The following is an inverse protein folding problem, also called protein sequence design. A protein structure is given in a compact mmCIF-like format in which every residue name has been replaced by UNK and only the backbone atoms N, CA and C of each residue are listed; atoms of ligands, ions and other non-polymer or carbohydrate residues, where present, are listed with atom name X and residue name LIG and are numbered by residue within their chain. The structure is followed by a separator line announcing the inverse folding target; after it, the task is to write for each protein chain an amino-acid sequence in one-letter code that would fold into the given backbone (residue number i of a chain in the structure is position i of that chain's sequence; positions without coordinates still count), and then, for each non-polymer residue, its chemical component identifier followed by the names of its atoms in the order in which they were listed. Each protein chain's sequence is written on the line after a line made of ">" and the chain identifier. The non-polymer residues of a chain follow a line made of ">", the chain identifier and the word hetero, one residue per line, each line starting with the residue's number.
data_IF_129312108237
#
_entry.id   IF_129312108237
#
_cell.length_a   1.000
_cell.length_b   1.000
_cell.length_c   1.000
_cell.angle_alpha   90.00
_cell.angle_beta   90.00
_cell.angle_gamma   90.00
#
_symmetry.space_group_name_H-M   'P 1'
#
loop_
_entity.id
_entity.type
_entity.pdbx_description
1 polymer ?
#
# COMPACT_ATOMS: atom_id res chain seq x y z
N UNK A 1 36.16 -8.26 10.58
CA UNK A 1 36.13 -8.71 9.68
C UNK A 1 35.36 -7.64 8.87
N UNK A 2 35.43 -7.29 7.78
CA UNK A 2 34.90 -6.03 6.93
C UNK A 2 34.00 -6.77 6.05
N UNK A 3 32.77 -6.14 6.30
CA UNK A 3 31.69 -5.99 5.63
C UNK A 3 31.68 -4.82 4.46
N UNK A 4 32.14 -5.61 3.47
CA UNK A 4 31.83 -4.25 2.58
C UNK A 4 30.19 -4.30 2.27
N UNK A 5 29.38 -3.59 2.28
CA UNK A 5 28.07 -3.31 2.02
C UNK A 5 28.52 -2.74 0.39
N UNK A 6 28.07 -3.47 -0.47
CA UNK A 6 27.73 -3.47 -1.54
C UNK A 6 26.72 -2.97 -1.71
N UNK A 7 26.26 -1.61 -2.33
CA UNK A 7 24.70 -1.10 -2.19
C UNK A 7 23.96 -2.21 -3.23
N UNK A 8 23.29 -3.70 -3.13
CA UNK A 8 22.45 -3.87 -4.06
C UNK A 8 21.75 -3.08 -4.72
N UNK A 9 22.06 -3.17 -6.56
CA UNK A 9 21.58 -1.95 -7.61
C UNK A 9 20.19 -3.17 -8.09
N UNK A 10 19.39 -3.00 -9.01
CA UNK A 10 18.21 -3.63 -9.83
C UNK A 10 18.60 -4.66 -10.28
N UNK A 11 20.30 -4.39 -10.62
CA UNK A 11 20.73 -5.69 -11.75
C UNK A 11 20.93 -6.87 -10.55
N UNK A 12 21.43 -6.77 -9.64
CA UNK A 12 21.46 -7.79 -8.72
C UNK A 12 20.42 -8.81 -8.26
N UNK A 13 19.36 -8.01 -8.62
CA UNK A 13 17.78 -9.03 -8.20
C UNK A 13 16.97 -9.47 -9.49
N UNK A 14 17.70 -9.21 -10.84
CA UNK A 14 17.07 -9.27 -12.46
C UNK A 14 16.21 -11.06 -12.06
N UNK A 15 17.31 -12.00 -11.72
CA UNK A 15 16.61 -13.05 -11.91
C UNK A 15 15.82 -13.56 -10.90
N UNK A 16 15.83 -12.99 -9.93
CA UNK A 16 14.40 -13.22 -8.61
C UNK A 16 13.35 -12.49 -8.95
N UNK A 17 13.51 -11.19 -10.20
CA UNK A 17 12.38 -10.39 -10.17
C UNK A 17 11.92 -11.63 -11.77
N UNK A 18 12.49 -11.90 -12.45
CA UNK A 18 12.06 -13.05 -13.15
C UNK A 18 11.15 -14.01 -13.10
N UNK A 19 11.51 -14.56 -11.98
CA UNK A 19 10.85 -15.81 -11.49
C UNK A 19 9.84 -15.16 -10.62
N UNK A 20 10.08 -13.92 -9.67
CA UNK A 20 8.60 -13.34 -9.31
C UNK A 20 7.09 -13.11 -10.39
N UNK A 21 7.73 -12.57 -10.92
CA UNK A 21 6.24 -12.30 -12.10
C UNK A 21 6.11 -13.43 -12.91
N UNK A 22 6.69 -14.31 -13.24
CA UNK A 22 6.64 -15.47 -13.89
C UNK A 22 5.98 -16.62 -12.45
N UNK A 23 5.76 -16.70 -11.59
CA UNK A 23 5.34 -17.75 -10.78
C UNK A 23 4.19 -16.82 -9.23
N UNK A 24 4.13 -15.80 -9.88
CA UNK A 24 2.79 -15.10 -8.96
C UNK A 24 1.95 -14.82 -10.10
N UNK A 25 0.53 -14.83 -9.80
CA UNK A 25 -0.33 -14.10 -10.53
C UNK A 25 -0.60 -12.49 -9.86
N UNK A 26 -0.50 -12.18 -8.93
CA UNK A 26 -0.76 -11.05 -8.21
C UNK A 26 1.00 -10.64 -7.45
N UNK A 27 1.27 -9.50 -8.14
CA UNK A 27 2.57 -8.57 -7.92
C UNK A 27 2.41 -7.39 -7.13
N UNK A 28 2.93 -7.78 -5.80
CA UNK A 28 2.72 -6.80 -4.94
C UNK A 28 4.21 -6.35 -4.23
N UNK A 29 4.20 -5.00 -3.71
CA UNK A 29 5.59 -4.70 -2.97
C UNK A 29 5.91 -5.46 -1.95
N UNK A 30 4.87 -5.66 -0.90
CA UNK A 30 5.09 -6.88 -0.02
C UNK A 30 5.74 -8.08 0.15
N UNK A 31 5.01 -8.52 -1.56
CA UNK A 31 5.74 -10.10 -1.95
C UNK A 31 6.80 -10.00 -2.79
N UNK A 32 7.16 -9.08 -2.99
CA UNK A 32 8.23 -8.86 -3.70
C UNK A 32 9.33 -8.59 -2.61
N UNK A 33 9.43 -7.78 -1.86
CA UNK A 33 9.96 -7.59 -0.12
C UNK A 33 10.45 -8.90 0.24
N UNK A 34 9.17 -9.54 0.39
CA UNK A 34 9.52 -11.07 0.73
C UNK A 34 10.44 -11.55 -0.04
N UNK A 35 10.40 -11.72 -0.90
CA UNK A 35 10.88 -12.71 -1.85
C UNK A 35 12.54 -12.06 -1.85
N UNK A 36 13.03 -10.66 -1.43
CA UNK A 36 14.39 -10.44 -1.35
C UNK A 36 14.87 -10.73 0.08
N UNK A 37 14.05 -10.82 0.53
CA UNK A 37 14.21 -11.08 2.43
C UNK A 37 14.89 -9.43 3.07
N UNK A 38 13.87 -8.32 2.54
CA UNK A 38 14.36 -6.30 2.94
C UNK A 38 14.01 -6.80 3.96
N UNK A 39 13.23 -7.34 4.64
CA UNK A 39 12.29 -7.30 6.09
C UNK A 39 11.48 -5.86 6.27
N UNK A 40 12.27 -4.54 7.64
CA UNK A 40 11.67 -3.54 7.95
C UNK A 40 12.18 -2.95 7.07
N UNK A 41 13.16 -2.97 5.79
CA UNK A 41 13.94 -2.03 5.37
C UNK A 41 12.68 -1.88 4.10
N UNK A 42 13.02 -0.05 3.63
CA UNK A 42 12.13 0.25 2.76
C UNK A 42 12.88 0.14 1.16
N UNK A 43 12.83 -0.13 0.14
CA UNK A 43 13.99 0.02 -0.78
C UNK A 43 13.70 1.50 -1.40
N UNK A 44 14.35 2.18 -1.97
CA UNK A 44 13.98 3.16 -2.90
C UNK A 44 15.04 3.42 -4.25
N UNK A 45 14.42 3.47 -5.37
CA UNK A 45 15.17 3.90 -6.64
C UNK A 45 15.54 5.08 -6.25
N UNK A 46 17.13 5.14 -6.43
CA UNK A 46 18.12 6.17 -5.82
C UNK A 46 18.68 6.36 -6.98
N UNK A 47 19.83 7.75 -7.13
CA UNK A 47 20.52 8.53 -7.99
C UNK A 47 21.32 7.34 -8.41
N UNK A 48 22.08 6.93 -8.36
CA UNK A 48 23.02 5.44 -8.69
C UNK A 48 21.83 4.45 -9.51
N UNK A 49 20.86 4.46 -9.49
CA UNK A 49 19.75 3.18 -10.59
C UNK A 49 19.51 4.36 -11.53
N UNK A 50 19.13 5.49 -11.25
CA UNK A 50 18.98 6.51 -12.26
C UNK A 50 20.12 7.10 -13.16
N UNK A 51 21.53 6.78 -12.68
CA UNK A 51 22.74 6.83 -13.76
C UNK A 51 22.93 5.57 -14.04
N UNK A 52 22.88 4.65 -14.06
CA UNK A 52 22.71 3.57 -14.80
C UNK A 52 21.42 3.17 -15.77
N UNK A 53 20.58 3.63 -15.92
CA UNK A 53 19.54 3.59 -16.46
C UNK A 53 19.99 4.08 -17.79
N UNK A 54 20.71 5.61 -16.67
CA UNK A 54 20.78 6.74 -18.03
C UNK A 54 21.64 6.05 -18.66
N UNK A 55 22.63 5.75 -18.27
CA UNK A 55 23.68 4.70 -19.02
C UNK A 55 23.34 4.00 -19.82
N UNK A 56 22.72 2.64 -19.42
CA UNK A 56 21.94 1.62 -20.46
C UNK A 56 21.30 2.35 -21.44
N UNK A 57 20.47 3.29 -21.43
CA UNK A 57 19.56 3.95 -22.82
C UNK A 57 20.41 4.70 -23.40
N UNK A 58 21.83 5.21 -23.40
CA UNK A 58 22.65 5.61 -24.13
C UNK A 58 23.64 4.30 -24.57
N UNK A 59 23.55 3.34 -24.56
CA UNK A 59 24.41 1.93 -25.53
C UNK A 59 23.24 1.65 -26.59
N UNK A 60 23.70 1.82 -27.93
CA UNK A 60 23.30 0.90 -28.68
C UNK A 60 22.32 -0.46 -28.37
N UNK A 61 21.47 -0.89 -29.12
CA UNK A 61 21.04 -1.98 -28.87
C UNK A 61 21.78 -2.74 -29.63
N UNK A 62 22.00 -4.19 -29.02
CA UNK A 62 22.85 -5.00 -29.90
C UNK A 62 21.84 -6.25 -30.71
N UNK A 63 20.63 -6.33 -30.50
CA UNK A 63 19.95 -7.05 -31.80
C UNK A 63 19.31 -6.43 -32.36
N UNK A 64 19.33 -4.54 -32.33
CA UNK A 64 18.51 -3.92 -33.02
C UNK A 64 17.46 -3.73 -32.34
N UNK A 65 16.39 -2.89 -32.97
CA UNK A 65 15.28 -3.03 -32.46
C UNK A 65 14.71 -1.59 -31.02
N UNK A 66 13.75 -2.32 -30.78
CA UNK A 66 13.22 -1.27 -29.72
C UNK A 66 13.90 -1.73 -28.41
N UNK A 67 14.25 -0.56 -27.51
CA UNK A 67 14.73 -0.77 -26.09
C UNK A 67 13.31 -0.36 -24.90
N UNK A 68 13.49 -1.39 -24.19
CA UNK A 68 12.20 -0.82 -22.98
C UNK A 68 12.90 -1.04 -21.93
N UNK A 69 12.36 0.17 -21.06
CA UNK A 69 12.86 0.26 -19.52
C UNK A 69 11.28 0.45 -18.77
N UNK A 70 11.29 -0.76 -17.79
CA UNK A 70 10.48 -0.55 -17.42
C UNK A 70 10.83 0.21 -15.43
N UNK A 71 9.93 0.53 -15.21
CA UNK A 71 11.07 1.23 -14.13
C UNK A 71 9.21 0.96 -12.82
N UNK A 72 9.43 0.06 -12.22
CA UNK A 72 8.50 -0.44 -11.40
C UNK A 72 8.32 -0.21 -9.79
N UNK A 73 6.80 0.32 -9.34
CA UNK A 73 6.99 1.18 -8.16
C UNK A 73 7.74 2.64 -8.36
N UNK A 74 7.22 3.63 -9.74
CA UNK A 74 8.08 4.34 -9.96
C UNK A 74 7.85 6.10 -8.73
N UNK A 75 7.10 5.70 -7.74
CA UNK A 75 6.83 6.70 -6.90
C UNK A 75 7.39 6.54 -5.69
N UNK A 76 8.41 5.55 -5.46
CA UNK A 76 9.36 4.57 -4.99
C UNK A 76 11.15 5.61 -5.04
N UNK A 77 11.29 6.42 -6.47
CA UNK A 77 12.08 7.55 -6.77
C UNK A 77 12.31 8.48 -5.81
N UNK A 78 13.57 8.58 -5.42
CA UNK A 78 14.00 9.75 -4.26
C UNK A 78 13.66 10.69 -5.61
N UNK A 79 13.84 12.43 -5.12
CA UNK A 79 13.97 13.63 -6.02
C UNK A 79 15.31 13.24 -6.49
N UNK A 80 16.30 12.72 -6.13
CA UNK A 80 17.87 13.22 -7.11
C UNK A 80 17.54 11.90 -8.42
N UNK A 81 16.61 10.74 -8.17
CA UNK A 81 16.94 9.87 -8.91
C UNK A 81 15.75 10.57 -10.09
N UNK A 82 14.76 10.90 -9.66
CA UNK A 82 13.15 11.88 -10.29
C UNK A 82 14.21 12.93 -11.35
N UNK A 83 14.74 13.80 -10.59
CA UNK A 83 15.77 15.02 -11.36
C UNK A 83 16.61 14.23 -12.32
N UNK A 84 17.51 12.76 -12.18
CA UNK A 84 17.94 12.68 -13.44
C UNK A 84 17.12 12.09 -14.12
N UNK A 85 16.34 11.26 -14.07
CA UNK A 85 15.79 10.69 -15.52
C UNK A 85 15.14 11.78 -16.45
N UNK A 86 14.46 13.16 -15.53
CA UNK A 86 13.89 13.82 -16.72
C UNK A 86 13.78 14.73 -17.87
N UNK A 87 15.47 14.35 -18.29
CA UNK A 87 16.63 14.43 -19.56
C UNK A 87 15.99 13.45 -20.66
N UNK A 88 16.02 11.92 -19.88
CA UNK A 88 15.65 11.16 -20.82
C UNK A 88 14.22 10.86 -20.87
N UNK A 89 13.16 10.93 -20.44
CA UNK A 89 12.06 11.47 -20.35
C UNK A 89 11.20 12.45 -21.34
N UNK A 90 12.09 13.46 -21.24
CA UNK A 90 11.81 14.40 -22.25
C UNK A 90 12.16 14.32 -23.75
N UNK A 91 13.49 13.44 -23.69
CA UNK A 91 14.44 13.53 -25.16
C UNK A 91 14.58 12.09 -25.42
N UNK A 92 14.02 10.71 -24.99
CA UNK A 92 14.44 9.74 -25.07
C UNK A 92 15.30 9.08 -26.29
N UNK A 93 16.22 8.34 -26.10
CA UNK A 93 17.27 8.19 -27.29
C UNK A 93 16.02 7.47 -28.23
N UNK A 94 16.72 7.48 -29.68
CA UNK A 94 15.83 6.35 -30.62
C UNK A 94 16.00 5.25 -30.54
N UNK A 95 14.47 4.50 -30.43
CA UNK A 95 14.29 3.53 -30.50
C UNK A 95 13.83 2.96 -28.76
N UNK A 96 13.78 3.99 -28.43
CA UNK A 96 13.91 3.75 -26.72
C UNK A 96 12.54 4.29 -26.07
N UNK A 97 11.70 3.20 -25.28
CA UNK A 97 10.68 3.53 -24.40
C UNK A 97 10.97 3.30 -22.96
N UNK A 98 10.23 4.17 -22.30
CA UNK A 98 10.28 4.18 -20.74
C UNK A 98 8.89 3.80 -20.38
N UNK A 99 8.39 2.93 -19.81
CA UNK A 99 7.06 2.22 -18.96
C UNK A 99 7.19 2.65 -17.56
N UNK A 100 6.93 3.62 -16.66
CA UNK A 100 6.37 3.95 -15.31
C UNK A 100 5.49 3.45 -15.08
N UNK A 101 5.39 2.61 -14.13
CA UNK A 101 4.47 1.78 -13.44
C UNK A 101 4.15 2.36 -11.67
N UNK A 102 3.15 2.79 -11.40
CA UNK A 102 2.92 3.42 -9.96
C UNK A 102 1.58 3.27 -9.65
N UNK A 103 1.52 3.17 -8.11
CA UNK A 103 0.50 2.70 -7.79
C UNK A 103 -0.64 4.20 -6.80
N UNK A 104 0.54 5.19 -7.19
CA UNK A 104 -0.04 6.35 -6.35
C UNK A 104 0.58 7.63 -7.57
N UNK A 105 -0.25 8.24 -8.18
CA UNK A 105 0.30 9.18 -8.95
C UNK A 105 1.13 10.81 -8.17
N UNK A 106 0.27 10.89 -7.29
CA UNK A 106 -0.08 12.07 -6.24
C UNK A 106 1.88 11.97 -5.84
N UNK A 107 2.53 10.83 -5.51
CA UNK A 107 3.63 10.65 -4.95
C UNK A 107 4.59 10.80 -6.11
N UNK A 108 4.14 10.95 -7.63
CA UNK A 108 5.60 11.28 -7.87
C UNK A 108 5.82 12.94 -8.28
N UNK A 109 6.75 13.07 -8.85
CA UNK A 109 7.17 14.83 -9.44
C UNK A 109 6.07 15.34 -10.47
N UNK A 110 5.68 16.32 -9.92
CA UNK A 110 4.57 17.04 -11.59
C UNK A 110 5.26 16.98 -12.60
N UNK A 111 6.65 17.18 -12.58
CA UNK A 111 7.59 17.14 -13.97
C UNK A 111 7.99 15.96 -14.82
N UNK A 112 7.80 14.86 -13.70
CA UNK A 112 7.92 13.13 -14.47
C UNK A 112 6.26 12.90 -14.96
N UNK A 113 5.18 13.58 -14.18
CA UNK A 113 3.66 12.96 -14.91
C UNK A 113 3.35 14.01 -16.09
N UNK A 114 4.05 15.21 -15.92
CA UNK A 114 3.55 16.12 -17.57
C UNK A 114 4.66 15.71 -18.30
N UNK A 115 5.37 14.47 -18.26
CA UNK A 115 6.41 14.36 -19.52
C UNK A 115 5.66 12.83 -20.00
N UNK A 116 5.16 12.23 -19.28
CA UNK A 116 4.57 10.66 -19.38
C UNK A 116 2.70 11.05 -19.93
N UNK A 117 2.95 9.99 -21.02
CA UNK A 117 1.19 9.83 -21.43
C UNK A 117 0.38 9.09 -20.39
N UNK A 118 -0.61 9.46 -19.50
CA UNK A 118 -0.96 8.64 -18.64
C UNK A 118 -1.73 7.37 -18.96
N UNK A 119 -1.84 6.28 -19.17
CA UNK A 119 -2.57 5.09 -18.79
C UNK A 119 -3.33 4.67 -17.50
N UNK A 120 -4.35 4.84 -17.13
CA UNK A 120 -5.14 4.79 -16.23
C UNK A 120 -5.69 3.13 -15.93
N UNK A 121 -5.12 2.15 -15.88
CA UNK A 121 -5.47 0.52 -15.39
C UNK A 121 -6.35 1.01 -14.21
N UNK A 122 -7.65 0.63 -14.78
CA UNK A 122 -8.57 0.28 -13.44
C UNK A 122 -8.61 -1.13 -13.01
N UNK A 123 -8.26 -1.18 -11.60
CA UNK A 123 -8.22 -2.66 -10.90
C UNK A 123 -9.38 -3.53 -11.22
N UNK A 124 -9.46 -4.19 -12.52
CA UNK A 124 -10.32 -5.04 -12.55
C UNK A 124 -11.30 -5.98 -11.36
N UNK A 125 -12.53 -5.80 -11.22
CA UNK A 125 -12.74 -5.72 -10.45
C UNK A 125 -11.83 -6.86 -8.92
N UNK A 126 -11.35 -6.21 -8.54
CA UNK A 126 -11.38 -6.80 -7.11
C UNK A 126 -12.41 -7.75 -6.93
N UNK A 127 -11.95 -9.24 -7.46
CA UNK A 127 -12.70 -10.48 -6.87
C UNK A 127 -11.91 -9.85 -5.20
N UNK A 128 -12.69 -10.19 -4.50
CA UNK A 128 -12.04 -9.96 -3.35
C UNK A 128 -11.26 -11.44 -2.70
N UNK A 129 -10.64 -12.22 -3.51
CA UNK A 129 -10.25 -13.26 -3.78
C UNK A 129 -8.50 -12.90 -3.88
N UNK A 130 -8.21 -11.12 -3.69
CA UNK A 130 -6.57 -11.04 -3.67
C UNK A 130 -6.62 -10.15 -2.07
N UNK A 131 -7.51 -10.27 -1.46
CA UNK A 131 -7.54 -9.41 0.21
C UNK A 131 -6.88 -10.48 0.79
N UNK A 132 -6.22 -10.50 1.42
CA UNK A 132 -4.99 -11.54 2.52
C UNK A 132 -5.91 -11.87 3.43
N UNK A 133 -6.51 -12.80 3.47
CA UNK A 133 -7.34 -14.11 4.60
C UNK A 133 -7.17 -13.33 5.89
N UNK A 134 -5.47 -13.28 6.07
CA UNK A 134 -5.20 -12.63 7.32
C UNK A 134 -5.36 -10.93 7.53
N UNK A 135 -5.32 -10.57 6.71
CA UNK A 135 -6.07 -8.71 7.24
C UNK A 135 -7.52 -8.62 7.42
N UNK A 136 -8.61 -9.44 7.02
CA UNK A 136 -10.23 -9.69 7.19
C UNK A 136 -9.86 -10.12 8.76
N UNK A 137 -8.85 -11.39 9.25
CA UNK A 137 -9.24 -11.99 10.62
C UNK A 137 -8.84 -10.83 11.51
N UNK A 138 -7.36 -10.37 11.20
CA UNK A 138 -6.57 -9.34 12.23
C UNK A 138 -8.09 -7.99 12.34
N UNK A 139 -8.37 -7.85 11.37
CA UNK A 139 -9.65 -6.72 11.24
C UNK A 139 -11.21 -6.88 12.30
N UNK A 140 -11.43 -8.09 12.26
CA UNK A 140 -12.64 -8.57 13.10
C UNK A 140 -12.10 -9.30 14.49
N UNK A 141 -10.93 -9.55 14.55
CA UNK A 141 -10.35 -9.25 15.61
C UNK A 141 -10.22 -7.82 16.14
N UNK A 142 -9.95 -6.99 15.58
CA UNK A 142 -9.63 -5.97 16.32
C UNK A 142 -11.16 -4.76 16.67
N UNK A 143 -11.90 -4.91 15.54
CA UNK A 143 -13.21 -4.48 16.02
C UNK A 143 -13.94 -4.82 16.91
N UNK A 144 -13.79 -6.62 16.71
CA UNK A 144 -14.92 -6.90 17.94
C UNK A 144 -13.60 -6.88 19.48
N UNK A 145 -12.80 -6.35 19.89
CA UNK A 145 -12.23 -6.02 20.99
C UNK A 145 -12.75 -4.15 21.25
N UNK A 146 -12.68 -3.25 19.97
CA UNK A 146 -13.56 -2.65 20.23
C UNK A 146 -14.70 -1.80 20.54
N UNK A 147 -15.28 -2.51 19.91
CA UNK A 147 -16.47 -2.83 20.36
C UNK A 147 -17.22 -3.27 22.00
N UNK A 148 -16.29 -4.04 22.15
CA UNK A 148 -16.21 -4.70 23.83
C UNK A 148 -15.85 -3.72 24.44
N UNK A 149 -14.96 -2.97 24.02
CA UNK A 149 -14.28 -1.71 25.33
C UNK A 149 -15.27 -1.24 26.05
N UNK A 150 -16.85 -0.72 25.40
CA UNK A 150 -17.85 -0.11 26.52
C UNK A 150 -18.31 -1.22 28.04
N UNK A 151 -18.53 -2.45 27.26
CA UNK A 151 -19.25 -3.84 28.07
C UNK A 151 -18.11 -4.44 29.06
N UNK A 152 -16.64 -4.31 28.73
CA UNK A 152 -15.61 -5.03 29.67
C UNK A 152 -14.83 -3.87 29.55
N UNK A 153 -14.01 -4.45 30.73
CA UNK A 153 -12.45 -3.49 30.84
C UNK A 153 -11.37 -4.41 29.82
N UNK A 154 -11.33 -5.70 30.57
CA UNK A 154 -10.61 -6.42 29.57
C UNK A 154 -10.46 -6.64 28.09
N UNK A 155 -10.91 -5.59 27.63
CA UNK A 155 -10.96 -5.23 25.92
C UNK A 155 -10.41 -4.21 25.57
N UNK A 156 -9.78 -3.76 27.29
CA UNK A 156 -8.89 -3.06 26.60
C UNK A 156 -7.20 -3.86 26.68
N UNK A 157 -7.22 -4.43 27.48
CA UNK A 157 -5.87 -5.59 26.96
C UNK A 157 -5.63 -5.98 25.66
N UNK A 158 -7.39 -6.58 25.09
CA UNK A 158 -6.83 -7.03 23.58
C UNK A 158 -6.47 -6.08 23.28
N UNK A 159 -6.43 -4.92 22.63
CA UNK A 159 -6.66 -3.85 21.88
C UNK A 159 -5.19 -3.64 21.89
N UNK A 160 -4.48 -3.66 23.03
CA UNK A 160 -2.68 -3.36 23.46
C UNK A 160 -2.46 -4.90 22.95
N UNK A 161 -2.56 -5.66 23.10
CA UNK A 161 -2.29 -7.34 22.92
C UNK A 161 -2.42 -7.13 21.02
N UNK A 162 -3.29 -6.73 20.37
CA UNK A 162 -3.52 -6.70 19.15
C UNK A 162 -2.54 -5.56 18.55
N UNK A 163 -2.33 -4.37 19.47
CA UNK A 163 -1.07 -3.50 18.91
C UNK A 163 0.20 -3.73 18.86
N UNK A 164 0.41 -4.52 19.98
CA UNK A 164 1.45 -5.31 19.81
C UNK A 164 1.80 -6.42 18.69
N UNK A 165 0.98 -7.39 18.78
CA UNK A 165 0.91 -8.14 17.25
C UNK A 165 1.13 -7.49 16.22
N UNK A 166 0.55 -6.43 15.97
CA UNK A 166 0.86 -5.68 14.77
C UNK A 166 1.47 -5.01 14.26
N UNK A 167 2.51 -4.80 15.80
CA UNK A 167 4.06 -4.26 15.56
C UNK A 167 5.09 -4.71 14.83
N UNK A 168 5.04 -6.33 15.38
CA UNK A 168 5.86 -7.09 14.96
C UNK A 168 5.87 -7.55 13.59
N UNK A 169 5.10 -6.72 12.54
CA UNK A 169 4.95 -7.14 10.86
C UNK A 169 5.68 -5.93 10.62
N UNK A 170 5.97 -6.42 8.99
CA UNK A 170 6.78 -5.39 8.52
C UNK A 170 6.16 -4.08 8.10
N UNK A 171 6.60 -3.18 7.68
CA UNK A 171 5.84 -1.73 7.63
C UNK A 171 4.91 -2.19 6.28
N UNK A 172 5.37 -2.39 5.09
CA UNK A 172 4.43 -2.91 4.50
C UNK A 172 3.17 -3.55 4.47
N UNK A 173 3.04 -4.72 5.12
CA UNK A 173 2.08 -5.67 6.19
C UNK A 173 1.18 -4.27 6.79
N UNK A 174 1.92 -3.77 7.52
CA UNK A 174 1.16 -2.72 8.46
C UNK A 174 0.35 -1.76 7.66
N UNK A 175 1.18 -1.53 6.51
CA UNK A 175 0.23 -0.28 5.85
C UNK A 175 -0.96 -1.37 4.71
N UNK A 176 -0.97 -2.13 4.19
CA UNK A 176 -1.42 -3.19 3.40
C UNK A 176 -2.78 -3.18 4.26
N UNK A 177 -2.38 -3.29 5.77
CA UNK A 177 -3.64 -3.85 6.91
C UNK A 177 -4.47 -2.08 6.95
N UNK A 178 -3.92 -1.40 7.23
CA UNK A 178 -4.37 0.20 6.91
C UNK A 178 -5.41 0.14 5.32
N UNK A 179 -4.99 0.29 4.55
CA UNK A 179 -5.47 0.06 3.27
C UNK A 179 -6.72 -0.46 3.12
N UNK A 180 -6.27 -1.86 3.91
CA UNK A 180 -7.70 -2.91 3.80
C UNK A 180 -8.76 -2.57 4.78
N UNK A 181 -8.37 -1.86 5.98
CA UNK A 181 -9.74 -0.48 6.53
C UNK A 181 -10.00 -0.05 6.14
N UNK A 182 -9.26 0.51 5.40
CA UNK A 182 -10.10 1.99 4.24
C UNK A 182 -10.82 1.28 3.44
N UNK A 183 -10.50 0.33 2.58
CA UNK A 183 -11.67 -0.37 1.66
C UNK A 183 -12.75 -1.06 2.82
N UNK A 184 -12.54 -1.58 3.41
CA UNK A 184 -13.99 -1.91 4.27
C UNK A 184 -14.78 -0.83 4.92
N UNK A 185 -14.12 -0.26 5.58
CA UNK A 185 -14.65 1.34 5.61
C UNK A 185 -15.73 1.92 4.43
N UNK A 186 -15.31 2.13 3.11
CA UNK A 186 -15.97 2.47 2.20
C UNK A 186 -16.65 1.53 1.60
N UNK A 187 -16.45 0.46 1.67
CA UNK A 187 -17.90 -0.50 1.04
C UNK A 187 -18.87 -0.80 2.45
N UNK A 188 -18.21 -0.76 3.23
CA UNK A 188 -19.30 -0.63 4.84
C UNK A 188 -20.73 0.55 4.34
N UNK A 189 -20.18 1.80 4.23
CA UNK A 189 -21.30 3.16 3.95
C UNK A 189 -21.60 3.25 2.76
N UNK A 190 -21.29 2.25 1.70
CA UNK A 190 -21.54 2.37 -0.09
C UNK A 190 -22.78 0.85 0.15
N UNK A 191 -22.60 0.06 1.12
CA UNK A 191 -23.45 -1.12 1.35
C UNK A 191 -24.77 -0.39 2.11
N UNK A 192 -24.31 0.15 3.26
CA UNK A 192 -25.50 1.37 3.76
C UNK A 192 -26.41 1.77 3.29
N UNK A 193 -25.64 2.45 2.22
CA UNK A 193 -26.70 3.82 1.31
C UNK A 193 -26.73 2.99 -0.19
N UNK A 194 -26.94 1.67 -0.14
CA UNK A 194 -27.38 0.86 -1.24
C UNK A 194 -26.81 1.27 -3.18
N UNK A 195 -25.79 1.94 -2.81
CA UNK A 195 -24.81 2.44 -3.64
C UNK A 195 -24.60 0.90 -4.59
N UNK A 196 -24.25 -0.25 -3.90
CA UNK A 196 -23.58 -1.32 -4.39
C UNK A 196 -24.36 -2.53 -3.68
N UNK A 197 -24.87 -3.20 -4.59
CA UNK A 197 -25.48 -4.48 -4.33
C UNK A 197 -24.93 -5.49 -3.79
N UNK A 198 -23.07 -5.47 -3.86
CA UNK A 198 -22.46 -6.27 -3.56
C UNK A 198 -21.74 -6.50 -2.31
N UNK A 199 -22.72 -7.12 -1.71
CA UNK A 199 -21.76 -8.16 -0.44
C UNK A 199 -20.21 -8.37 -0.99
N UNK A 200 -19.48 -7.82 -0.77
CA UNK A 200 -18.03 -8.01 -1.13
C UNK A 200 -17.49 -9.57 -0.32
N UNK A 201 -17.01 -10.15 -1.26
CA UNK A 201 -16.85 -11.58 -1.27
C UNK A 201 -15.76 -11.86 0.23
N UNK A 202 -16.28 -11.23 1.32
CA UNK A 202 -15.06 -11.63 2.44
C UNK A 202 -15.36 -12.76 2.95
N UNK A 203 -14.27 -13.66 3.18
CA UNK A 203 -13.83 -15.09 3.28
C UNK A 203 -14.09 -15.81 4.70
N UNK A 204 -13.49 -14.70 5.61
CA UNK A 204 -13.49 -14.79 6.94
C UNK A 204 -14.60 -14.56 7.82
N UNK A 205 -15.95 -14.06 7.19
CA UNK A 205 -16.74 -13.91 8.21
C UNK A 205 -17.38 -12.95 8.77
N UNK A 206 -16.35 -11.57 7.65
CA UNK A 206 -16.54 -10.31 7.89
C UNK A 206 -18.27 -9.99 7.15
N UNK A 207 -19.39 -9.84 7.49
CA UNK A 207 -20.72 -9.53 7.12
C UNK A 207 -21.16 -8.13 6.81
N UNK A 208 -20.57 -7.58 5.79
CA UNK A 208 -20.83 -6.12 5.71
C UNK A 208 -22.32 -5.73 6.34
N UNK A 209 -23.38 -6.59 5.77
CA UNK A 209 -24.55 -6.03 6.48
C UNK A 209 -24.84 -5.66 8.28
N UNK A 210 -24.38 -6.55 8.89
CA UNK A 210 -23.97 -6.11 10.18
C UNK A 210 -23.10 -5.34 10.78
N UNK A 211 -22.53 -4.90 9.65
CA UNK A 211 -21.04 -4.09 10.25
C UNK A 211 -21.49 -2.47 9.61
N UNK A 212 -21.89 -2.78 8.52
CA UNK A 212 -21.86 -1.33 7.71
C UNK A 212 -23.29 -0.42 9.00
N UNK A 213 -24.14 -0.96 9.35
CA UNK A 213 -24.74 0.02 10.78
C UNK A 213 -23.90 1.13 11.44
N UNK A 214 -22.85 0.35 11.52
CA UNK A 214 -21.67 1.37 12.24
C UNK A 214 -20.75 2.52 11.76
N UNK A 215 -20.87 2.24 10.49
CA UNK A 215 -20.05 3.35 9.41
C UNK A 215 -21.20 4.03 8.68
N UNK A 216 -21.26 4.93 9.10
CA UNK A 216 -22.38 6.16 8.57
C UNK A 216 -21.44 7.86 7.90
N UNK A 217 -22.42 8.79 7.58
CA UNK A 217 -21.97 9.96 7.81
C UNK A 217 -20.93 10.82 8.62
N UNK A 218 -22.07 10.67 10.02
CA UNK A 218 -21.48 10.89 11.05
C UNK A 218 -19.71 10.55 11.61
N UNK A 219 -19.23 9.63 11.29
CA UNK A 219 -18.49 8.94 11.31
C UNK A 219 -17.25 8.48 10.27
N UNK A 220 -17.98 8.68 9.18
CA UNK A 220 -16.88 8.34 8.46
C UNK A 220 -15.42 8.99 7.33
N UNK A 221 -15.67 10.20 7.64
CA UNK A 221 -14.48 10.88 7.63
C UNK A 221 -13.82 10.91 8.58
N UNK A 222 -13.52 10.65 9.77
CA UNK A 222 -13.02 10.58 10.92
C UNK A 222 -12.74 9.23 10.75
N UNK A 223 -13.19 7.80 10.47
CA UNK A 223 -12.69 6.87 10.30
C UNK A 223 -11.33 7.00 9.30
N UNK A 224 -11.55 7.53 8.00
CA UNK A 224 -10.42 8.08 6.71
C UNK A 224 -9.66 8.48 7.40
N UNK A 225 -9.48 9.96 7.85
CA UNK A 225 -8.51 10.68 8.27
C UNK A 225 -7.12 9.70 9.32
N UNK A 226 -8.17 9.50 10.15
CA UNK A 226 -7.43 8.40 11.45
C UNK A 226 -6.69 7.67 11.09
N UNK A 227 -7.05 6.69 9.83
CA UNK A 227 -6.54 5.74 9.03
C UNK A 227 -5.13 6.19 8.11
N UNK A 228 -5.72 7.54 7.69
CA UNK A 228 -4.82 8.03 6.56
C UNK A 228 -3.52 8.50 7.07
N UNK A 229 -3.64 9.21 8.75
CA UNK A 229 -2.85 9.38 9.41
C UNK A 229 -1.69 8.19 9.76
N UNK A 230 -2.27 7.58 10.47
CA UNK A 230 -1.72 6.51 10.75
C UNK A 230 -0.65 5.42 9.67
N UNK A 231 -1.21 5.52 8.71
CA UNK A 231 -0.53 5.38 7.10
C UNK A 231 0.82 6.15 6.87
N UNK A 232 0.56 7.28 6.55
CA UNK A 232 1.18 8.48 6.41
C UNK A 232 2.73 8.25 7.99
N UNK A 233 2.03 8.38 8.90
CA UNK A 233 3.09 7.75 10.56
C UNK A 233 3.54 6.77 10.75
N UNK A 234 3.36 5.73 9.79
CA UNK A 234 4.21 4.27 9.51
C UNK A 234 5.13 4.52 8.42
N UNK A 235 4.79 5.18 7.36
CA UNK A 235 5.43 5.73 6.59
C UNK A 235 6.51 6.64 6.55
N UNK A 236 6.64 7.45 7.72
CA UNK A 236 7.53 8.62 8.64
C UNK A 236 8.20 7.87 9.46
N UNK A 237 8.25 6.32 9.18
CA UNK A 237 8.95 5.43 10.46
C UNK A 237 8.72 5.94 11.98
N UNK A 238 7.40 6.24 12.03
CA UNK A 238 7.04 6.30 13.81
C UNK A 238 6.39 4.64 14.50
N UNK A 239 6.49 4.91 15.30
CA UNK A 239 6.32 3.74 16.22
C UNK A 239 4.78 2.99 15.73
N UNK A 240 5.01 1.78 15.35
CA UNK A 240 4.11 0.82 15.31
C UNK A 240 2.65 0.49 16.28
N UNK A 241 3.60 0.36 17.46
CA UNK A 241 2.50 -0.13 18.73
C UNK A 241 1.89 1.32 18.85
N UNK A 242 2.10 2.51 19.05
CA UNK A 242 1.84 3.78 19.55
C UNK A 242 0.93 4.22 18.82
N UNK A 243 1.23 3.88 17.42
CA UNK A 243 0.42 4.80 16.42
C UNK A 243 -0.95 3.70 16.48
N UNK A 244 -1.33 2.06 16.21
CA UNK A 244 -1.85 1.18 16.23
C UNK A 244 -3.02 1.65 17.10
N UNK A 245 -2.38 1.10 18.82
CA UNK A 245 -2.78 2.21 19.93
C UNK A 245 -3.33 3.05 20.07
N UNK A 246 -3.07 4.23 19.47
CA UNK A 246 -4.17 5.55 18.74
C UNK A 246 -5.19 5.27 18.02
N UNK A 247 -4.71 4.63 17.24
CA UNK A 247 -5.73 4.18 16.18
C UNK A 247 -7.07 3.31 16.68
N UNK A 248 -6.70 2.52 17.58
CA UNK A 248 -7.59 1.57 18.25
C UNK A 248 -8.25 2.27 19.76
N UNK A 249 -7.96 3.38 20.03
CA UNK A 249 -8.93 4.53 20.83
C UNK A 249 -9.85 5.30 19.73
N UNK A 250 -9.30 5.82 18.91
CA UNK A 250 -10.09 6.71 18.30
C UNK A 250 -11.13 5.76 17.77
N UNK A 251 -10.71 4.10 17.04
CA UNK A 251 -11.82 3.47 16.71
C UNK A 251 -12.68 2.76 17.32
N UNK A 252 -12.39 2.52 18.74
CA UNK A 252 -13.37 2.50 20.01
C UNK A 252 -14.64 3.73 20.02
N UNK A 253 -13.89 4.75 19.99
CA UNK A 253 -15.23 6.17 19.94
C UNK A 253 -16.34 6.39 18.79
N UNK A 254 -14.86 5.98 17.69
CA UNK A 254 -15.74 6.03 16.36
C UNK A 254 -16.72 4.90 15.77
N UNK A 255 -17.04 3.55 16.46
CA UNK A 255 -17.48 2.71 16.06
C UNK A 255 -18.90 3.21 17.48
N UNK A 256 -19.38 3.71 17.87
CA UNK A 256 -20.13 3.83 19.20
C UNK A 256 -20.98 5.21 18.93
N UNK A 257 -20.61 6.28 17.53
CA UNK A 257 -21.06 7.35 17.35
C UNK A 257 -22.76 6.98 16.87
N UNK A 258 -23.84 7.89 17.33
CA UNK A 258 -24.71 6.99 16.94
C UNK A 258 -24.95 8.48 15.92
N UNK A 259 -25.60 7.39 14.52
CA UNK A 259 -26.15 8.12 13.15
C UNK A 259 -27.15 9.43 14.11
N UNK A 260 -27.30 10.44 12.66
CA UNK A 260 -28.41 11.11 13.27
C UNK A 260 -29.41 10.05 13.16
N UNK A 261 -30.41 10.41 13.78
CA UNK A 261 -31.86 10.06 13.91
C UNK A 261 -32.46 11.31 13.05
N UNK A 262 -32.87 11.52 11.58
CA UNK A 262 -33.64 11.63 11.15
C UNK A 262 -35.02 11.45 11.74
N UNK A 263 -36.06 12.90 12.55
CA UNK A 263 -37.10 12.87 13.25
C UNK A 263 -38.33 13.05 12.16
#
# INVERSE_FOLDING_TARGET
>A
TSGVRTKAGSKDFVEKWRDFVISNKEISLTSWYDKIELGNKQATINKDEAEEISRLASLKSYEGGLKIFLIWMAEKMNMSASNKLLKLLEEPPKSTVFILVCEDEGKLLPTITSRCQKIYIKPQGIDNQGFNSDNEALFLEWVRAAFKVKSSKSAISELISFSEKISKRTREEQKDFLSYCSTVFRDSILYGYKVQNNSGNYSNGLVLDKFSPYVHEENIEEFYDVIQKGFNDIERNGNPKIIFLDISVKLTRLLHVKPFQNV
#
